data_IF_388215400497
#
_entry.id   IF_388215400497
#
_cell.length_a   1.000
_cell.length_b   1.000
_cell.length_c   1.000
_cell.angle_alpha   90.00
_cell.angle_beta   90.00
_cell.angle_gamma   90.00
#
_symmetry.space_group_name_H-M   'P 1'
#
loop_
_entity.id
_entity.type
_entity.pdbx_description
1 polymer ?
#
# COMPACT_ATOMS: atom_id res chain seq x y z
N UNK A 1 20.77 22.60 17.35
CA UNK A 1 20.27 22.21 16.34
C UNK A 1 19.11 22.36 16.30
N UNK A 2 17.89 23.13 16.04
CA UNK A 2 16.34 23.09 16.49
C UNK A 2 16.02 21.60 15.41
N UNK A 3 15.48 20.81 16.24
CA UNK A 3 14.72 19.49 15.79
C UNK A 3 13.87 19.67 14.31
N UNK A 4 14.55 18.92 12.90
CA UNK A 4 13.48 19.37 11.94
C UNK A 4 12.04 18.84 11.98
N UNK A 5 10.97 20.19 12.02
CA UNK A 5 9.49 20.42 11.82
C UNK A 5 8.64 19.20 10.96
N UNK A 6 9.55 18.20 10.14
CA UNK A 6 8.83 17.70 9.33
C UNK A 6 9.76 16.81 9.18
N UNK A 7 9.91 15.36 9.69
CA UNK A 7 10.67 14.52 9.62
C UNK A 7 10.17 13.20 8.55
N UNK A 8 10.80 12.39 8.15
CA UNK A 8 10.03 11.28 6.94
C UNK A 8 9.01 10.51 7.60
N UNK A 9 9.02 10.56 9.12
CA UNK A 9 7.85 9.37 10.00
C UNK A 9 6.66 10.86 10.18
N UNK A 10 6.97 11.90 10.46
CA UNK A 10 5.95 12.50 10.74
C UNK A 10 5.50 13.16 9.35
N UNK A 11 6.02 13.41 7.62
CA UNK A 11 5.05 13.20 6.41
C UNK A 11 4.75 12.11 6.35
N UNK A 12 5.41 10.56 6.51
CA UNK A 12 4.78 9.43 6.27
C UNK A 12 3.13 9.06 7.22
N UNK A 13 3.57 9.62 8.45
CA UNK A 13 2.24 9.49 8.85
C UNK A 13 1.13 10.51 8.80
N UNK A 14 1.33 11.75 8.83
CA UNK A 14 0.37 12.56 8.20
C UNK A 14 -0.19 12.68 6.58
N UNK A 15 0.39 11.59 5.37
CA UNK A 15 0.13 11.45 4.46
C UNK A 15 -1.09 10.12 4.64
N UNK A 16 -1.08 9.21 5.77
CA UNK A 16 -1.72 7.48 6.40
C UNK A 16 -3.06 8.76 7.14
N UNK A 17 -2.86 9.73 7.87
CA UNK A 17 -3.91 9.84 8.35
C UNK A 17 -5.07 10.61 7.15
N UNK A 18 -4.20 12.04 6.60
CA UNK A 18 -5.50 12.57 4.87
C UNK A 18 -6.49 11.10 4.35
N UNK A 19 -5.58 10.05 4.38
CA UNK A 19 -6.48 9.31 3.25
C UNK A 19 -6.97 8.43 3.91
N UNK A 20 -6.77 8.17 5.17
CA UNK A 20 -7.65 7.52 6.57
C UNK A 20 -9.21 8.62 6.65
N UNK A 21 -8.69 9.62 6.90
CA UNK A 21 -9.81 10.54 7.46
C UNK A 21 -10.96 10.44 6.02
N UNK A 22 -10.50 10.27 4.95
CA UNK A 22 -11.54 9.90 3.80
C UNK A 22 -12.13 8.94 3.47
N UNK A 23 -11.89 7.82 4.38
CA UNK A 23 -11.91 6.41 4.62
C UNK A 23 -11.35 5.61 3.75
N UNK A 24 -10.15 5.39 3.84
CA UNK A 24 -8.91 4.98 2.59
C UNK A 24 -8.47 3.86 3.68
N UNK A 25 -8.56 2.31 3.63
CA UNK A 25 -8.08 1.33 5.20
C UNK A 25 -6.60 1.55 4.33
N UNK A 26 -5.59 1.40 5.66
CA UNK A 26 -4.70 1.52 5.52
C UNK A 26 -4.22 -0.05 5.50
N UNK A 27 -2.99 -0.06 4.50
CA UNK A 27 -2.74 -1.23 4.36
C UNK A 27 -0.96 -1.52 4.01
N UNK A 28 -0.74 -2.63 4.76
CA UNK A 28 0.73 -2.79 5.10
C UNK A 28 1.61 -2.95 3.67
N UNK A 29 2.84 -2.78 3.29
CA UNK A 29 3.37 -2.47 1.95
C UNK A 29 3.82 -3.96 1.71
N UNK A 30 3.63 -4.34 0.44
CA UNK A 30 3.84 -5.97 0.20
C UNK A 30 5.78 -6.23 0.21
N UNK A 31 5.91 -7.19 -0.14
CA UNK A 31 7.65 -7.86 -0.17
C UNK A 31 7.90 -6.93 -1.25
N UNK A 32 9.22 -6.32 -1.18
CA UNK A 32 9.91 -6.29 -2.44
C UNK A 32 10.22 -7.37 -3.34
N UNK A 33 10.32 -9.05 -2.94
CA UNK A 33 10.15 -10.05 -3.59
C UNK A 33 9.38 -10.33 -4.00
N UNK A 34 8.23 -10.44 -5.39
CA UNK A 34 6.87 -10.25 -5.26
C UNK A 34 6.65 -11.99 -5.05
N UNK A 35 5.85 -12.66 -4.62
CA UNK A 35 5.37 -14.21 -4.43
C UNK A 35 4.64 -14.43 -5.87
N UNK A 36 3.51 -13.39 -6.31
CA UNK A 36 2.66 -13.89 -6.72
C UNK A 36 2.65 -13.15 -8.35
N UNK A 37 3.97 -12.93 -8.82
CA UNK A 37 4.10 -12.77 -10.07
C UNK A 37 5.57 -13.06 -10.84
N UNK A 38 5.55 -14.05 -11.70
CA UNK A 38 7.01 -14.83 -11.79
C UNK A 38 7.87 -13.74 -12.55
N UNK A 39 7.24 -13.04 -13.53
CA UNK A 39 7.37 -12.34 -14.59
C UNK A 39 7.97 -11.00 -13.88
N UNK A 40 8.20 -10.48 -12.58
CA UNK A 40 8.60 -9.25 -11.97
C UNK A 40 9.78 -9.69 -11.05
N UNK A 41 10.97 -9.21 -11.46
CA UNK A 41 12.02 -9.03 -10.56
C UNK A 41 11.76 -8.28 -9.07
N UNK A 42 10.93 -7.72 -8.43
CA UNK A 42 11.13 -6.85 -7.55
C UNK A 42 9.70 -5.86 -7.72
N UNK A 43 8.87 -5.75 -6.73
CA UNK A 43 7.85 -5.14 -6.65
C UNK A 43 8.27 -3.21 -6.62
N UNK A 44 7.44 -3.35 -7.91
CA UNK A 44 8.37 -1.56 -8.73
C UNK A 44 7.24 -0.63 -8.35
N UNK A 45 5.97 -0.87 -7.94
CA UNK A 45 4.74 -0.27 -7.73
C UNK A 45 4.02 -0.71 -6.12
N UNK A 46 3.60 0.49 -5.87
CA UNK A 46 2.23 0.19 -4.63
C UNK A 46 1.27 -0.41 -5.22
N UNK A 47 0.86 -0.52 -6.59
CA UNK A 47 -0.24 -1.40 -6.96
C UNK A 47 0.10 -2.53 -7.69
N UNK A 48 1.30 -3.60 -7.51
CA UNK A 48 1.69 -4.65 -8.11
C UNK A 48 0.87 -5.38 -6.82
N UNK A 49 0.45 -5.43 -5.35
CA UNK A 49 -0.41 -6.37 -4.20
C UNK A 49 -2.22 -6.16 -4.87
N UNK A 50 -2.22 -5.09 -5.67
CA UNK A 50 -3.56 -4.57 -5.96
C UNK A 50 -3.89 -5.43 -7.41
N UNK A 51 -2.91 -5.91 -8.22
CA UNK A 51 -3.04 -6.40 -9.42
C UNK A 51 -4.44 -7.44 -9.82
N UNK A 52 -5.06 -8.20 -8.70
CA UNK A 52 -5.97 -9.53 -8.76
C UNK A 52 -7.33 -8.58 -8.16
N UNK A 53 -7.06 -7.69 -7.53
CA UNK A 53 -8.74 -6.65 -7.23
C UNK A 53 -8.68 -6.28 -8.41
N UNK A 54 -8.01 -5.26 -9.19
CA UNK A 54 -8.35 -4.57 -10.37
C UNK A 54 -9.02 -5.88 -11.69
N UNK A 55 -8.40 -6.91 -11.55
CA UNK A 55 -8.80 -8.26 -12.61
C UNK A 55 -10.04 -8.79 -12.21
N UNK A 56 -10.22 -8.45 -10.84
CA UNK A 56 -11.36 -9.41 -10.57
C UNK A 56 -10.87 -10.67 -10.19
N UNK A 57 -9.90 -11.18 -10.13
CA UNK A 57 -9.12 -12.49 -9.81
C UNK A 57 -9.30 -12.88 -8.76
N UNK A 58 -9.45 -11.88 -7.65
CA UNK A 58 -9.02 -12.09 -6.09
C UNK A 58 -9.56 -13.27 -5.25
N UNK A 59 -9.56 -13.91 -5.00
CA UNK A 59 -10.65 -14.57 -3.72
C UNK A 59 -11.29 -13.98 -2.95
N UNK A 60 -12.44 -14.16 -3.14
CA UNK A 60 -13.57 -13.84 -2.31
C UNK A 60 -13.22 -13.47 -0.46
N UNK A 61 -12.66 -14.78 -0.32
CA UNK A 61 -12.37 -14.90 1.19
C UNK A 61 -11.22 -13.96 1.82
N UNK A 62 -10.01 -13.50 0.53
CA UNK A 62 -9.14 -12.24 0.91
C UNK A 62 -9.97 -11.10 1.41
N UNK A 63 -8.88 -10.99 2.80
CA UNK A 63 -9.35 -9.07 2.99
C UNK A 63 -9.47 -8.19 1.92
N UNK A 64 -8.32 -8.04 1.48
CA UNK A 64 -8.45 -7.05 -0.07
C UNK A 64 -9.49 -7.58 -0.89
N UNK A 65 -10.34 -8.56 -0.75
CA UNK A 65 -11.59 -8.26 -1.64
C UNK A 65 -12.33 -7.48 -1.15
N UNK A 66 -12.11 -7.13 0.13
CA UNK A 66 -13.61 -6.80 0.93
C UNK A 66 -13.01 -5.18 1.05
N UNK A 67 -12.23 -4.68 0.56
CA UNK A 67 -11.95 -2.90 0.59
C UNK A 67 -11.84 -2.14 -0.93
N UNK A 68 -12.63 -0.94 -0.41
CA UNK A 68 -12.94 0.04 -1.60
C UNK A 68 -12.32 0.91 -1.97
N UNK A 69 -11.41 1.37 -0.72
CA UNK A 69 -10.21 2.49 -0.89
C UNK A 69 -9.07 2.06 0.26
N UNK A 70 -7.85 2.23 -0.20
CA UNK A 70 -6.56 1.83 0.31
C UNK A 70 -5.44 2.77 0.29
N UNK A 71 -4.68 2.77 1.47
CA UNK A 71 -3.71 3.79 1.31
C UNK A 71 -2.30 3.23 2.10
N UNK A 72 -1.36 3.33 1.31
CA UNK A 72 -0.27 2.18 1.75
C UNK A 72 1.58 3.66 1.21
N UNK A 73 2.61 3.06 2.22
CA UNK A 73 3.76 3.45 1.26
C UNK A 73 4.27 2.09 1.06
N UNK A 74 4.67 1.75 -0.42
CA UNK A 74 5.22 0.71 -0.80
C UNK A 74 7.07 0.77 -1.03
N UNK A 75 7.22 -0.16 -0.37
CA UNK A 75 8.86 -0.40 -0.28
C UNK A 75 9.04 -1.20 -2.29
N UNK A 76 9.90 -0.08 -2.58
CA UNK A 76 10.22 -0.71 -3.92
C UNK A 76 11.49 -0.42 -4.21
#
# INVERSE_FOLDING_TARGET
MAEPKWTGVKVRNTFFEYFKERGHTIVPSSSVVPHNDPTLLFTNAGMNQFKPVFLGTIASTDDLAKVKRVVDTQKV
#
